data_IF_281883453705
#
_entry.id   IF_281883453705
#
_cell.length_a   1.000
_cell.length_b   1.000
_cell.length_c   1.000
_cell.angle_alpha   90.00
_cell.angle_beta   90.00
_cell.angle_gamma   90.00
#
_symmetry.space_group_name_H-M   'P 1'
#
loop_
_entity.id
_entity.type
_entity.pdbx_description
1 polymer ?
#
# COMPACT_ATOMS: atom_id res chain seq x y z
N UNK A 1 -6.37 4.57 -19.12
CA UNK A 1 -5.27 4.27 -18.75
C UNK A 1 -5.16 5.57 -17.50
N UNK A 2 -4.73 5.07 -16.56
CA UNK A 2 -4.13 5.90 -15.10
C UNK A 2 -3.89 7.04 -15.46
N UNK A 3 -3.86 8.26 -15.04
CA UNK A 3 -3.32 9.38 -14.69
C UNK A 3 -1.75 9.06 -14.48
N UNK A 4 -0.77 10.09 -14.73
CA UNK A 4 0.64 10.38 -13.74
C UNK A 4 0.77 9.97 -12.62
N UNK A 5 -0.56 11.01 -12.34
CA UNK A 5 -0.76 10.94 -10.41
C UNK A 5 -0.59 9.72 -9.95
N UNK A 6 -1.72 8.91 -10.68
CA UNK A 6 -2.48 7.55 -10.66
C UNK A 6 -1.42 6.73 -10.34
N UNK A 7 -0.52 6.43 -11.50
CA UNK A 7 0.74 5.74 -11.79
C UNK A 7 1.42 6.15 -10.40
N UNK A 8 2.32 7.46 -10.28
CA UNK A 8 2.94 7.40 -8.98
C UNK A 8 2.55 6.71 -7.90
N UNK A 9 1.15 6.89 -7.38
CA UNK A 9 0.82 5.89 -6.10
C UNK A 9 0.58 4.66 -5.99
N UNK A 10 0.19 4.34 -7.01
CA UNK A 10 -0.31 2.80 -7.92
C UNK A 10 1.46 2.08 -7.65
N UNK A 11 2.29 2.61 -7.69
CA UNK A 11 4.39 1.98 -8.11
C UNK A 11 4.73 1.72 -6.73
N UNK A 12 3.88 2.98 -5.60
CA UNK A 12 4.83 2.93 -4.71
C UNK A 12 3.81 1.88 -2.95
N UNK A 13 2.70 1.64 -3.83
CA UNK A 13 1.70 0.56 -3.20
C UNK A 13 2.45 -0.72 -2.70
N UNK A 14 3.06 -1.50 -3.29
CA UNK A 14 4.08 -2.30 -2.60
C UNK A 14 5.49 -2.41 -1.67
N UNK A 15 5.59 -0.91 -1.51
CA UNK A 15 6.71 -0.96 -0.74
C UNK A 15 6.24 0.15 0.43
N UNK A 16 4.87 0.23 0.47
CA UNK A 16 4.02 0.93 1.75
C UNK A 16 4.53 0.64 3.05
N UNK A 17 4.23 -1.24 3.41
CA UNK A 17 4.01 -1.67 4.30
C UNK A 17 5.23 -1.59 5.47
N UNK A 18 6.41 -1.31 5.08
CA UNK A 18 7.70 -0.77 5.59
C UNK A 18 7.83 0.35 6.30
N UNK A 19 7.45 1.87 4.79
CA UNK A 19 7.79 3.00 5.60
C UNK A 19 6.43 2.82 6.81
N UNK A 20 4.83 2.35 6.33
CA UNK A 20 4.16 2.88 7.18
C UNK A 20 4.09 2.77 8.92
N UNK A 21 5.05 1.08 8.71
CA UNK A 21 5.93 0.60 9.96
C UNK A 21 6.65 1.71 10.60
N UNK A 22 7.31 2.44 10.30
CA UNK A 22 8.38 3.21 10.80
C UNK A 22 7.50 4.70 11.08
N UNK A 23 7.43 5.34 10.04
CA UNK A 23 5.96 6.56 10.73
C UNK A 23 5.29 5.95 12.14
N UNK A 24 4.47 5.03 12.02
CA UNK A 24 3.33 4.63 13.00
C UNK A 24 4.46 4.48 14.42
N UNK A 25 5.38 3.89 14.63
CA UNK A 25 6.49 3.74 15.46
C UNK A 25 6.70 5.30 16.10
N UNK A 26 6.31 6.55 15.79
CA UNK A 26 6.10 7.77 16.30
C UNK A 26 4.71 8.21 16.66
N UNK A 27 3.91 7.32 16.70
CA UNK A 27 2.62 7.40 16.94
C UNK A 27 2.06 6.97 18.39
N UNK A 28 2.92 6.60 19.48
CA UNK A 28 3.43 6.50 20.71
C UNK A 28 3.94 8.15 21.20
N UNK A 29 2.73 8.93 22.15
CA UNK A 29 2.48 9.97 22.89
C UNK A 29 3.34 10.62 24.26
N UNK A 30 3.99 9.17 24.25
CA UNK A 30 4.90 8.77 25.85
C UNK A 30 6.11 10.10 25.66
N UNK A 31 5.53 11.39 26.38
CA UNK A 31 6.55 11.79 27.27
C UNK A 31 7.55 12.70 25.81
N UNK A 32 6.81 12.91 25.36
CA UNK A 32 7.64 13.93 24.38
C UNK A 32 7.01 15.22 23.95
N UNK A 33 8.18 16.37 24.30
CA UNK A 33 7.86 18.33 24.24
C UNK A 33 7.13 18.62 23.09
N UNK A 34 6.81 17.78 21.58
CA UNK A 34 5.67 17.45 20.72
C UNK A 34 4.35 17.49 21.50
N UNK A 35 4.08 16.56 22.03
CA UNK A 35 2.66 16.69 22.73
C UNK A 35 1.97 18.40 22.98
N UNK A 36 2.80 18.71 23.90
CA UNK A 36 2.79 20.23 24.26
C UNK A 36 2.81 21.31 22.96
N UNK A 37 3.70 21.37 21.96
CA UNK A 37 3.45 22.04 20.39
C UNK A 37 2.45 21.60 19.93
N UNK A 38 2.05 20.20 19.66
CA UNK A 38 0.91 20.16 18.62
C UNK A 38 -0.65 20.59 19.70
N UNK A 39 -0.46 20.35 21.11
CA UNK A 39 -2.18 20.81 21.38
C UNK A 39 -1.70 22.15 21.60
N UNK A 40 -1.08 23.26 21.38
CA UNK A 40 -0.94 24.60 21.38
C UNK A 40 -1.28 25.03 19.63
N UNK A 41 -0.70 24.06 19.12
CA UNK A 41 -1.26 24.24 17.59
C UNK A 41 -2.44 23.70 17.40
N UNK A 42 -2.73 22.91 17.38
CA UNK A 42 -4.34 22.28 17.67
C UNK A 42 -5.51 23.03 18.17
N UNK A 43 -5.20 24.10 19.45
CA UNK A 43 -5.84 25.18 20.12
C UNK A 43 -6.07 25.80 18.78
N UNK A 44 -4.64 26.93 18.27
CA UNK A 44 -5.03 27.93 17.65
C UNK A 44 -5.17 27.69 16.15
N UNK A 45 -4.96 26.57 15.65
CA UNK A 45 -4.85 26.58 14.39
C UNK A 45 -5.86 25.32 13.51
N UNK A 46 -6.46 24.26 14.72
CA UNK A 46 -7.30 23.53 14.24
C UNK A 46 -8.42 23.20 15.16
N UNK A 47 -8.98 24.42 15.14
CA UNK A 47 -10.45 24.48 15.88
C UNK A 47 -10.19 24.02 17.62
N UNK A 48 -9.42 23.55 18.15
CA UNK A 48 -9.10 22.71 19.29
C UNK A 48 -9.25 21.00 19.07
N UNK A 49 -9.66 20.45 17.86
CA UNK A 49 -10.10 19.14 17.71
C UNK A 49 -8.49 18.17 17.81
N UNK A 50 -9.13 17.98 19.60
CA UNK A 50 -7.93 16.76 19.84
C UNK A 50 -7.79 15.07 19.46
N UNK A 51 -8.61 15.17 18.24
CA UNK A 51 -7.92 13.75 17.37
C UNK A 51 -6.90 14.20 16.76
N UNK A 52 -6.72 15.43 16.13
CA UNK A 52 -5.40 16.02 15.68
C UNK A 52 -4.36 15.47 16.20
N UNK A 53 -3.82 15.09 17.32
CA UNK A 53 -2.73 15.29 18.66
C UNK A 53 -1.89 13.64 17.71
N UNK A 54 -2.43 13.00 17.43
CA UNK A 54 -1.60 11.13 17.17
C UNK A 54 -1.23 11.58 16.08
N UNK A 55 -1.50 12.27 14.32
CA UNK A 55 -0.93 12.42 13.43
C UNK A 55 -0.13 13.98 13.24
N UNK A 56 -0.12 14.58 14.64
CA UNK A 56 0.48 15.85 14.66
C UNK A 56 1.76 15.43 15.24
N UNK A 57 1.78 14.71 16.73
CA UNK A 57 2.86 14.44 16.91
C UNK A 57 3.62 13.55 16.21
N UNK A 58 3.23 12.47 15.58
CA UNK A 58 4.00 11.80 15.05
C UNK A 58 4.65 12.33 13.84
N UNK A 59 3.87 12.95 12.72
CA UNK A 59 4.32 14.01 12.06
C UNK A 59 5.69 14.98 12.62
N UNK A 60 5.68 15.66 13.57
CA UNK A 60 6.94 16.38 13.99
C UNK A 60 8.03 15.43 14.70
N UNK A 61 7.65 14.20 15.27
CA UNK A 61 9.06 13.25 15.50
C UNK A 61 9.44 12.80 14.07
N UNK A 62 8.71 12.43 13.18
CA UNK A 62 9.63 11.95 11.54
C UNK A 62 10.18 13.22 11.13
N UNK A 63 9.62 14.16 10.82
CA UNK A 63 10.22 15.44 10.75
C UNK A 63 11.66 15.40 11.22
N UNK A 64 11.61 16.06 12.51
CA UNK A 64 12.50 15.97 13.32
C UNK A 64 13.76 15.19 13.47
N UNK A 65 13.21 13.68 13.29
CA UNK A 65 14.10 12.35 13.17
C UNK A 65 14.90 12.34 11.91
N UNK A 66 14.42 12.93 10.67
CA UNK A 66 15.05 12.87 9.75
C UNK A 66 16.11 14.19 9.29
N UNK A 67 16.04 15.13 10.27
CA UNK A 67 16.97 16.45 10.38
C UNK A 67 18.00 15.97 11.23
N UNK A 68 18.25 14.86 11.96
CA UNK A 68 19.12 14.79 13.18
C UNK A 68 19.75 13.71 12.35
N UNK A 69 19.12 12.89 11.76
CA UNK A 69 20.09 12.01 10.61
C UNK A 69 21.61 12.60 9.85
N UNK A 70 21.85 13.00 9.75
CA UNK A 70 23.37 13.54 9.10
C UNK A 70 23.86 12.92 8.05
N UNK A 71 23.56 12.03 7.88
CA UNK A 71 24.43 11.09 6.92
C UNK A 71 23.04 10.79 5.35
N UNK A 72 23.67 10.80 4.32
CA UNK A 72 22.97 11.58 2.75
C UNK A 72 22.56 10.10 2.62
N UNK A 73 22.98 8.96 3.17
CA UNK A 73 22.72 7.72 2.98
C UNK A 73 21.40 6.79 3.34
N UNK A 74 20.76 7.29 4.42
CA UNK A 74 19.56 6.63 5.14
C UNK A 74 18.38 6.98 4.42
N UNK A 75 17.85 5.91 3.73
CA UNK A 75 16.05 6.09 3.06
C UNK A 75 15.19 7.15 3.42
N UNK A 76 15.08 7.79 2.98
CA UNK A 76 14.35 9.16 3.28
C UNK A 76 12.70 8.52 2.66
N UNK A 77 12.09 8.42 3.63
CA UNK A 77 10.52 7.70 3.21
C UNK A 77 10.15 8.96 2.11
N UNK A 78 9.84 8.36 0.90
CA UNK A 78 9.63 9.18 -0.23
C UNK A 78 8.33 10.21 0.42
N UNK A 79 7.92 11.45 0.08
CA UNK A 79 6.89 12.25 0.67
C UNK A 79 5.12 11.71 0.27
N UNK A 80 4.97 10.92 -0.81
CA UNK A 80 4.07 9.96 -1.74
C UNK A 80 3.76 9.31 -0.71
N UNK A 81 4.71 8.67 0.47
CA UNK A 81 3.97 7.54 1.61
C UNK A 81 3.70 8.38 2.60
N UNK A 82 4.64 9.23 2.74
CA UNK A 82 3.74 10.36 4.04
C UNK A 82 2.46 10.82 3.84
N UNK A 83 2.11 11.34 2.41
CA UNK A 83 0.56 11.48 1.95
C UNK A 83 -0.38 10.62 2.15
N UNK A 84 0.18 9.39 2.15
CA UNK A 84 -1.41 8.59 1.78
C UNK A 84 -1.38 8.32 3.49
N UNK A 85 0.04 7.94 3.98
CA UNK A 85 0.01 7.51 5.67
C UNK A 85 -1.23 9.04 6.39
N UNK A 86 -0.71 10.58 5.73
CA UNK A 86 -1.11 11.28 6.45
C UNK A 86 -2.88 11.03 5.87
N UNK A 87 -3.19 11.07 4.78
CA UNK A 87 -4.82 10.49 4.04
C UNK A 87 -5.78 9.91 4.92
N UNK A 88 -4.72 8.68 5.40
CA UNK A 88 -5.13 7.46 6.06
C UNK A 88 -5.57 8.25 7.63
N UNK A 89 -4.53 8.98 8.32
CA UNK A 89 -4.75 9.45 9.57
C UNK A 89 -6.06 10.40 9.72
N UNK A 90 -6.01 11.28 9.03
CA UNK A 90 -7.02 12.48 8.74
C UNK A 90 -8.57 11.65 8.76
N UNK A 91 -8.28 10.38 7.85
CA UNK A 91 -9.60 9.59 7.33
C UNK A 91 -9.98 9.34 8.50
N UNK A 92 -9.34 8.61 10.04
CA UNK A 92 -9.62 7.88 10.75
C UNK A 92 -10.76 8.82 11.88
N UNK A 93 -9.84 10.76 11.61
CA UNK A 93 -10.42 11.39 12.38
C UNK A 93 -12.03 11.76 12.63
N UNK A 94 -13.08 11.78 13.34
CA UNK A 94 -14.44 11.72 13.73
C UNK A 94 -14.84 13.25 13.14
N UNK A 95 -15.49 13.41 11.78
CA UNK A 95 -15.87 14.64 11.78
C UNK A 95 -14.84 15.33 11.24
N UNK A 96 -13.66 15.30 10.51
CA UNK A 96 -12.18 15.70 9.85
C UNK A 96 -12.83 17.37 9.16
N UNK A 97 -12.57 18.53 9.73
CA UNK A 97 -12.82 19.16 8.68
C UNK A 97 -11.42 19.57 8.19
N UNK A 98 -10.09 19.60 8.54
CA UNK A 98 -9.11 19.85 7.06
C UNK A 98 -9.05 18.33 7.09
N UNK A 99 -8.54 18.25 5.59
CA UNK A 99 -7.80 17.15 4.45
C UNK A 99 -6.47 17.13 4.81
N UNK A 100 -5.62 16.13 4.41
CA UNK A 100 -4.28 16.18 4.57
C UNK A 100 -3.06 17.05 3.74
N UNK A 101 -3.61 17.95 3.05
CA UNK A 101 -3.05 18.99 2.80
C UNK A 101 -3.29 20.21 3.66
N UNK A 102 -4.35 21.05 4.03
CA UNK A 102 -4.48 21.51 4.80
C UNK A 102 -4.14 21.37 6.49
N UNK A 103 -3.69 20.50 6.89
CA UNK A 103 -3.73 19.72 8.33
C UNK A 103 -2.01 19.96 7.65
N UNK A 104 -1.56 19.82 7.32
CA UNK A 104 -0.06 19.66 6.13
C UNK A 104 0.02 21.62 6.66
N UNK A 105 -0.31 21.90 5.51
CA UNK A 105 -0.11 23.14 5.31
C UNK A 105 -0.47 24.28 6.84
N UNK A 106 -0.89 23.79 7.69
CA UNK A 106 -1.26 24.28 9.09
C UNK A 106 0.06 23.93 9.90
N UNK A 107 0.37 23.04 9.76
CA UNK A 107 1.63 22.36 10.30
C UNK A 107 3.44 23.19 9.86
N UNK A 108 3.25 23.68 8.11
CA UNK A 108 4.51 23.88 7.84
C UNK A 108 4.58 25.29 8.28
N UNK A 109 3.42 25.97 8.39
CA UNK A 109 3.07 27.60 8.92
C UNK A 109 3.46 28.04 9.93
N UNK A 110 2.93 27.47 11.15
CA UNK A 110 3.05 27.30 13.05
C UNK A 110 4.69 27.43 13.40
N UNK A 111 4.68 28.70 13.57
CA UNK A 111 6.53 29.00 14.22
C UNK A 111 6.55 27.98 15.45
N UNK A 112 5.55 26.78 15.67
CA UNK A 112 5.99 26.09 16.79
C UNK A 112 6.64 24.52 16.05
N UNK A 113 6.16 24.92 14.96
CA UNK A 113 6.17 23.18 13.82
C UNK A 113 7.17 23.70 13.25
N UNK A 114 7.25 25.24 12.69
CA UNK A 114 8.01 25.67 11.29
C UNK A 114 9.78 25.21 11.55
N UNK A 115 10.29 24.88 12.22
CA UNK A 115 11.78 24.43 12.94
C UNK A 115 11.73 22.93 12.39
N UNK A 116 10.25 22.35 12.59
CA UNK A 116 10.50 20.80 12.35
C UNK A 116 10.27 20.88 11.54
N UNK A 117 9.35 20.87 10.49
CA UNK A 117 8.74 20.69 9.15
C UNK A 117 9.65 21.05 8.07
N UNK A 118 9.34 22.58 8.32
CA UNK A 118 10.68 23.37 7.35
C UNK A 118 10.28 23.64 6.10
N UNK A 119 9.12 23.19 5.15
CA UNK A 119 8.95 22.54 3.66
C UNK A 119 9.07 21.29 3.65
N UNK A 120 9.56 20.40 4.43
CA UNK A 120 9.44 18.57 3.99
C UNK A 120 8.40 18.59 3.19
N UNK A 121 8.67 18.07 1.88
CA UNK A 121 7.39 17.12 1.72
C UNK A 121 6.42 18.42 0.83
N UNK A 122 6.93 19.88 1.18
CA UNK A 122 5.72 20.85 0.36
C UNK A 122 5.13 20.69 -0.36
N UNK A 123 5.75 20.30 -1.77
CA UNK A 123 5.00 20.34 -3.27
C UNK A 123 4.64 18.56 -3.34
N UNK A 124 4.72 17.89 -2.55
CA UNK A 124 4.30 16.40 -2.61
C UNK A 124 2.98 16.33 -1.61
N UNK A 125 2.95 16.37 -0.58
CA UNK A 125 1.49 16.23 0.27
C UNK A 125 0.43 17.37 -0.35
N UNK A 126 -0.28 16.36 -0.75
CA UNK A 126 -1.56 17.30 -1.39
C UNK A 126 -2.97 16.16 -1.17
N UNK A 127 -3.96 16.88 -1.61
CA UNK A 127 -5.10 16.04 -0.85
C UNK A 127 -5.47 15.19 -2.09
N UNK A 128 -5.69 13.76 -1.12
CA UNK A 128 -5.88 12.18 -1.87
C UNK A 128 -7.23 12.05 -2.21
N UNK A 129 -7.70 12.06 -3.42
CA UNK A 129 -9.36 11.76 -3.93
C UNK A 129 -9.77 10.62 -2.97
N UNK A 130 -10.72 10.31 -2.81
CA UNK A 130 -11.04 8.61 -1.90
C UNK A 130 -10.89 7.90 -3.03
N UNK A 131 -11.32 7.89 -4.28
CA UNK A 131 -11.34 6.69 -5.54
C UNK A 131 -9.64 6.82 -5.69
N UNK A 132 -8.60 7.26 -5.83
CA UNK A 132 -7.26 7.11 -5.70
C UNK A 132 -6.98 6.65 -4.69
N UNK A 133 -7.22 6.94 -3.17
CA UNK A 133 -7.08 6.28 -1.82
C UNK A 133 -7.26 4.93 -1.60
N UNK A 134 -8.43 4.80 -2.45
CA UNK A 134 -9.45 3.33 -2.27
C UNK A 134 -8.40 2.09 -2.97
N UNK A 135 -8.58 2.70 -4.18
CA UNK A 135 -7.74 2.01 -5.16
C UNK A 135 -5.85 2.04 -4.77
N UNK A 136 -5.37 2.68 -4.15
CA UNK A 136 -4.06 2.72 -3.38
C UNK A 136 -4.17 1.47 -2.26
N UNK A 137 -5.28 1.67 -1.76
CA UNK A 137 -5.39 0.38 -0.79
C UNK A 137 -5.44 -0.63 -1.07
N UNK A 138 -6.27 -0.72 -1.89
CA UNK A 138 -6.73 -2.43 -2.61
C UNK A 138 -5.61 -2.84 -3.00
N UNK A 139 -4.70 -2.08 -3.92
CA UNK A 139 -2.99 -2.54 -4.32
C UNK A 139 -2.49 -2.83 -3.42
N UNK A 140 -2.45 -2.09 -2.37
CA UNK A 140 -1.52 -2.12 -1.02
C UNK A 140 -1.84 -3.36 -0.61
N UNK A 141 -2.94 -3.91 -0.33
CA UNK A 141 -3.60 -5.00 0.29
C UNK A 141 -3.23 -6.12 -0.55
N UNK A 142 -3.46 -6.43 -2.00
CA UNK A 142 -2.52 -7.32 -2.62
C UNK A 142 -1.61 -7.50 -2.90
N UNK A 143 -1.02 -7.02 -2.65
CA UNK A 143 0.51 -6.69 -2.50
C UNK A 143 1.09 -7.46 -1.26
N UNK A 144 0.61 -7.19 -0.24
CA UNK A 144 0.11 -7.35 1.17
C UNK A 144 0.12 -9.19 0.94
N UNK A 145 -1.14 -10.02 0.63
CA UNK A 145 -1.23 -11.12 0.91
C UNK A 145 -0.56 -11.54 -0.38
N UNK A 146 -0.22 -11.08 -1.63
CA UNK A 146 0.94 -11.94 -2.36
C UNK A 146 2.24 -12.16 -1.64
N UNK A 147 2.61 -10.68 -0.95
CA UNK A 147 3.97 -11.33 -0.20
C UNK A 147 3.88 -12.00 0.70
N UNK A 148 3.12 -12.26 1.33
CA UNK A 148 2.66 -13.27 2.64
C UNK A 148 2.24 -14.61 2.22
N UNK A 149 1.89 -14.71 1.00
CA UNK A 149 1.54 -15.86 0.31
C UNK A 149 3.27 -16.54 0.11
N UNK A 150 3.65 -16.09 -1.04
CA UNK A 150 5.08 -15.73 -1.74
C UNK A 150 6.30 -16.15 -0.43
N UNK A 151 6.09 -15.62 1.04
CA UNK A 151 7.23 -16.12 1.66
C UNK A 151 6.78 -17.54 2.59
N UNK A 152 6.86 -18.52 1.64
CA UNK A 152 6.69 -19.45 2.38
C UNK A 152 7.30 -20.40 3.08
N UNK A 153 8.49 -19.92 2.91
CA UNK A 153 9.74 -20.53 4.14
C UNK A 153 10.03 -20.36 5.40
N UNK A 154 8.49 -20.14 6.11
CA UNK A 154 8.21 -19.47 7.45
C UNK A 154 7.43 -20.18 7.93
N UNK A 155 5.66 -20.02 7.12
CA UNK A 155 4.47 -20.57 8.13
C UNK A 155 3.60 -21.31 7.59
N UNK A 156 3.28 -22.15 8.46
CA UNK A 156 2.26 -23.21 8.71
C UNK A 156 1.42 -23.49 7.49
N UNK A 157 1.08 -24.16 6.64
CA UNK A 157 0.54 -24.17 5.08
C UNK A 157 -1.02 -23.83 5.08
N UNK A 158 -1.25 -23.58 6.31
CA UNK A 158 -2.60 -23.02 6.90
C UNK A 158 -3.16 -21.89 6.48
N UNK A 159 -1.68 -21.09 6.99
CA UNK A 159 -2.38 -19.53 6.68
C UNK A 159 -2.08 -18.82 5.82
N UNK A 160 -0.90 -19.95 4.55
CA UNK A 160 -0.58 -19.35 3.17
C UNK A 160 -1.91 -19.60 2.48
N UNK A 161 -2.48 -20.50 2.56
CA UNK A 161 -4.04 -20.94 2.25
C UNK A 161 -5.01 -19.83 2.31
N UNK A 162 -5.27 -19.27 3.74
CA UNK A 162 -5.76 -18.38 3.79
C UNK A 162 -5.25 -16.54 3.11
N UNK A 163 -3.80 -16.38 3.33
CA UNK A 163 -3.55 -15.11 2.04
C UNK A 163 -3.91 -15.45 0.90
N UNK A 164 -3.85 -16.89 0.02
CA UNK A 164 -4.04 -16.93 -1.38
C UNK A 164 -5.80 -16.53 -1.58
N UNK A 165 -6.37 -17.61 -0.37
CA UNK A 165 -8.21 -16.91 -0.85
C UNK A 165 -8.20 -15.65 -0.71
N UNK A 166 -7.80 -14.49 0.38
CA UNK A 166 -8.06 -13.61 0.18
C UNK A 166 -7.59 -12.58 -0.48
N UNK A 167 -6.80 -12.97 -1.60
CA UNK A 167 -6.06 -12.33 -3.09
C UNK A 167 -7.03 -12.62 -3.72
N UNK A 168 -7.51 -13.98 -3.91
CA UNK A 168 -8.25 -14.17 -4.89
C UNK A 168 -9.65 -13.28 -4.73
N UNK A 169 -10.41 -14.02 -3.53
CA UNK A 169 -11.53 -13.42 -2.89
C UNK A 169 -11.69 -11.24 -3.14
N UNK A 170 -10.13 -10.91 -3.03
CA UNK A 170 -10.01 -9.57 -3.52
C UNK A 170 -10.36 -9.08 -4.45
N UNK A 171 -9.43 -9.17 -5.54
CA UNK A 171 -9.54 -9.43 -7.10
C UNK A 171 -10.76 -9.79 -7.78
N UNK A 172 -11.60 -10.70 -7.06
CA UNK A 172 -12.67 -11.05 -8.13
C UNK A 172 -13.91 -9.75 -7.18
N UNK A 173 -13.93 -9.73 -6.22
CA UNK A 173 -14.67 -8.35 -5.55
C UNK A 173 -14.74 -7.43 -6.57
N UNK A 174 -14.04 -6.83 -6.90
CA UNK A 174 -13.27 -5.47 -7.25
C UNK A 174 -13.62 -5.33 -8.84
N UNK A 175 -13.52 -6.72 -9.25
CA UNK A 175 -14.06 -6.77 -10.88
C UNK A 175 -16.19 -7.32 -10.78
N UNK A 176 -16.18 -7.69 -9.84
CA UNK A 176 -18.01 -7.90 -9.76
C UNK A 176 -18.27 -6.40 -9.48
N UNK A 177 -17.79 -5.59 -8.69
CA UNK A 177 -18.34 -4.29 -8.49
C UNK A 177 -18.02 -3.39 -9.74
N UNK A 178 -17.01 -3.70 -10.07
CA UNK A 178 -16.92 -2.75 -11.41
C UNK A 178 -18.46 -3.41 -12.57
N UNK A 179 -18.67 -3.78 -12.83
CA UNK A 179 -19.39 -4.94 -13.67
C UNK A 179 -20.85 -4.27 -13.57
N UNK A 180 -21.02 -4.00 -12.11
CA UNK A 180 -22.53 -3.55 -11.38
C UNK A 180 -22.31 -1.87 -11.93
N UNK A 181 -21.42 -1.39 -11.34
CA UNK A 181 -21.05 0.42 -11.91
C UNK A 181 -21.53 0.63 -13.45
N UNK A 182 -20.86 -0.44 -14.14
CA UNK A 182 -21.18 -0.60 -15.78
C UNK A 182 -22.70 -0.63 -16.15
N UNK A 183 -23.06 -2.01 -15.57
CA UNK A 183 -24.42 -1.94 -15.58
C UNK A 183 -25.34 -0.55 -15.20
N UNK A 184 -25.31 -0.05 -14.56
CA UNK A 184 -26.08 1.17 -13.59
C UNK A 184 -25.84 2.38 -14.54
N UNK A 185 -23.96 2.42 -14.54
CA UNK A 185 -24.61 3.57 -15.80
C UNK A 185 -24.94 3.40 -17.12
N UNK A 186 -24.95 2.13 -17.72
CA UNK A 186 -25.41 2.43 -18.78
C UNK A 186 -27.04 2.25 -18.96
N UNK A 187 -27.64 2.07 -17.82
CA UNK A 187 -28.87 2.30 -17.66
C UNK A 187 -29.67 3.75 -17.47
N UNK A 188 -28.70 4.37 -16.78
CA UNK A 188 -29.13 6.39 -16.87
C UNK A 188 -28.85 6.88 -18.62
N UNK A 189 -27.74 6.02 -19.24
CA UNK A 189 -27.33 6.38 -20.53
C UNK A 189 -29.11 6.23 -21.40
N UNK A 190 -29.79 5.29 -21.33
CA UNK A 190 -30.95 4.67 -22.38
C UNK A 190 -32.03 5.90 -22.23
N UNK A 191 -32.34 6.61 -21.56
CA UNK A 191 -32.88 7.58 -21.91
C UNK A 191 -32.79 8.72 -22.94
N UNK A 192 -31.49 9.02 -23.50
CA UNK A 192 -31.62 9.34 -25.35
C UNK A 192 -30.62 9.26 -25.44
N UNK A 193 -30.76 7.92 -26.47
CA UNK A 193 -30.26 7.91 -28.01
C UNK A 193 -30.35 6.13 -28.12
N UNK A 194 -30.53 5.88 -29.74
CA UNK A 194 -30.92 4.97 -30.43
C UNK A 194 -29.57 3.82 -30.18
N UNK A 195 -30.36 2.16 -30.22
CA UNK A 195 -29.25 1.32 -29.71
C UNK A 195 -28.00 1.28 -30.88
N UNK A 196 -26.67 1.10 -29.82
CA UNK A 196 -25.67 0.40 -30.23
C UNK A 196 -25.19 -0.87 -31.10
N UNK A 197 -24.62 -0.94 -32.30
CA UNK A 197 -24.36 -1.95 -33.16
C UNK A 197 -22.49 -1.44 -32.64
N UNK A 198 -21.72 -2.73 -32.23
CA UNK A 198 -20.37 -2.96 -31.66
C UNK A 198 -19.33 -3.80 -30.78
N UNK A 199 -18.92 -4.87 -30.79
CA UNK A 199 -18.20 -5.53 -29.96
C UNK A 199 -17.80 -4.65 -28.86
N UNK A 200 -18.21 -5.21 -27.92
CA UNK A 200 -17.70 -4.97 -26.32
C UNK A 200 -16.08 -5.55 -26.05
N UNK A 201 -15.35 -5.24 -26.94
CA UNK A 201 -14.13 -4.81 -26.54
C UNK A 201 -13.69 -4.81 -24.63
N UNK A 202 -13.74 -5.53 -23.93
CA UNK A 202 -13.70 -5.35 -22.38
C UNK A 202 -12.69 -4.49 -22.53
N UNK A 203 -12.67 -2.90 -22.32
CA UNK A 203 -11.30 -1.96 -22.22
C UNK A 203 -10.34 -2.37 -20.68
N UNK A 204 -9.75 -2.63 -20.72
CA UNK A 204 -9.24 -3.08 -19.17
C UNK A 204 -8.81 -1.87 -18.14
N UNK A 205 -9.52 -2.05 -16.96
CA UNK A 205 -9.02 -0.86 -16.15
C UNK A 205 -8.24 -0.47 -15.97
N UNK A 206 -7.45 0.78 -15.69
CA UNK A 206 -6.14 1.38 -15.04
C UNK A 206 -5.22 0.39 -14.26
N UNK A 207 -6.44 -0.37 -13.82
CA UNK A 207 -5.90 -1.34 -12.28
C UNK A 207 -5.67 -2.43 -12.91
N UNK A 208 -6.76 -3.21 -13.67
CA UNK A 208 -6.03 -4.15 -14.04
C UNK A 208 -5.22 -4.29 -15.29
N UNK A 209 -4.72 -3.09 -16.17
CA UNK A 209 -3.30 -2.86 -16.91
C UNK A 209 -2.32 -2.73 -15.97
N UNK A 210 -2.59 -2.23 -14.96
CA UNK A 210 -1.45 -2.42 -13.92
C UNK A 210 -0.75 -3.74 -13.12
N UNK A 211 -1.67 -4.01 -12.97
CA UNK A 211 -1.79 -5.39 -11.95
C UNK A 211 -1.27 -6.95 -13.03
N UNK A 212 -1.83 -6.68 -14.60
CA UNK A 212 -1.44 -7.79 -15.12
C UNK A 212 -0.15 -7.96 -15.05
N UNK A 213 0.92 -6.78 -15.80
CA UNK A 213 2.29 -7.48 -15.89
C UNK A 213 2.99 -7.76 -15.02
N UNK A 214 2.62 -7.53 -13.45
CA UNK A 214 3.09 -7.79 -12.42
C UNK A 214 2.65 -9.53 -12.00
N UNK A 215 1.01 -9.48 -11.89
CA UNK A 215 0.49 -10.93 -11.73
C UNK A 215 1.52 -12.14 -12.91
N UNK A 216 1.19 -11.91 -14.36
CA UNK A 216 2.21 -12.52 -14.86
C UNK A 216 3.56 -12.71 -14.86
N UNK A 217 4.48 -11.52 -14.32
CA UNK A 217 5.64 -12.00 -13.84
C UNK A 217 5.96 -13.07 -12.97
N UNK A 218 4.96 -12.99 -11.75
CA UNK A 218 4.75 -13.50 -10.55
C UNK A 218 4.47 -14.79 -10.62
N UNK A 219 3.30 -15.12 -11.39
CA UNK A 219 3.28 -16.56 -12.03
C UNK A 219 4.10 -17.17 -12.50
N UNK A 220 5.29 -16.57 -13.08
CA UNK A 220 5.91 -17.24 -14.26
C UNK A 220 7.21 -17.50 -12.98
N UNK A 221 7.50 -16.98 -12.00
CA UNK A 221 8.59 -16.85 -10.71
C UNK A 221 8.07 -18.17 -9.83
N UNK A 222 6.40 -18.24 -9.65
CA UNK A 222 6.34 -19.39 -8.78
C UNK A 222 6.26 -20.74 -10.07
N UNK A 223 5.87 -21.02 -11.57
CA UNK A 223 5.98 -21.98 -12.11
C UNK A 223 7.23 -22.32 -12.07
N UNK A 224 8.23 -21.49 -12.30
CA UNK A 224 10.20 -21.96 -12.42
C UNK A 224 10.38 -22.35 -10.88
N UNK A 225 9.52 -22.35 -9.93
CA UNK A 225 10.43 -22.40 -8.61
C UNK A 225 9.75 -24.34 -8.42
N UNK A 226 8.41 -24.13 -8.36
CA UNK A 226 8.01 -25.89 -8.58
C UNK A 226 8.41 -26.41 -9.16
N UNK A 227 9.09 -26.17 -10.86
CA UNK A 227 9.75 -27.13 -11.81
C UNK A 227 11.41 -27.17 -10.74
N UNK A 228 11.77 -26.25 -10.15
CA UNK A 228 12.97 -26.42 -9.51
C UNK A 228 12.66 -27.38 -8.26
N UNK A 229 12.15 -27.39 -7.72
CA UNK A 229 11.65 -28.27 -6.59
C UNK A 229 11.32 -29.50 -7.21
N UNK A 230 10.85 -29.90 -8.20
CA UNK A 230 10.34 -31.04 -8.91
C UNK A 230 11.72 -31.91 -9.51
N UNK A 231 12.41 -30.95 -9.96
CA UNK A 231 13.80 -31.33 -10.08
C UNK A 231 14.63 -32.02 -8.68
N UNK A 232 14.36 -31.34 -7.77
CA UNK A 232 15.58 -31.59 -7.13
C UNK A 232 14.54 -33.42 -6.18
N UNK A 233 13.26 -33.18 -5.68
CA UNK A 233 12.89 -34.57 -5.35
C UNK A 233 12.85 -36.03 -6.22
N UNK A 234 13.01 -35.23 -7.96
CA UNK A 234 13.18 -36.84 -8.85
C UNK A 234 14.89 -36.64 -9.11
N UNK A 235 15.65 -35.94 -8.56
CA UNK A 235 17.50 -36.29 -8.35
C UNK A 235 17.09 -37.15 -7.01
N UNK A 236 16.91 -36.71 -6.12
CA UNK A 236 16.68 -37.36 -4.34
C UNK A 236 16.34 -38.78 -4.86
N UNK A 237 15.34 -38.95 -5.54
CA UNK A 237 14.68 -40.21 -5.92
C UNK A 237 15.33 -41.36 -6.50
N UNK A 238 16.04 -40.78 -7.19
CA UNK A 238 17.29 -41.39 -8.23
C UNK A 238 18.72 -41.52 -7.27
N UNK A 239 19.44 -40.76 -6.43
CA UNK A 239 20.05 -41.09 -5.51
C UNK A 239 19.58 -42.12 -4.55
N UNK A 240 18.33 -42.28 -4.06
CA UNK A 240 18.26 -43.54 -3.55
C UNK A 240 17.95 -44.43 -4.34
N UNK A 241 17.70 -44.60 -5.53
CA UNK A 241 17.82 -45.73 -6.35
C UNK A 241 19.45 -46.28 -6.28
N UNK A 242 20.14 -45.38 -6.47
CA UNK A 242 21.50 -45.58 -6.53
C UNK A 242 22.33 -45.99 -5.10
N UNK A 243 21.98 -45.30 -4.40
CA UNK A 243 22.55 -45.79 -3.30
C UNK A 243 21.68 -47.81 -2.53
N UNK A 244 20.84 -48.04 -3.05
CA UNK A 244 20.17 -49.19 -2.97
C UNK A 244 20.50 -49.84 -3.59
N UNK A 245 21.23 -49.77 -5.07
CA UNK A 245 22.03 -50.48 -5.99
C UNK A 245 23.40 -51.04 -5.19
N UNK A 246 24.17 -50.02 -4.67
CA UNK A 246 25.49 -50.47 -4.05
C UNK A 246 25.48 -51.49 -2.69
N UNK A 247 24.49 -51.46 -2.18
CA UNK A 247 24.10 -52.72 -1.33
C UNK A 247 23.96 -54.27 -1.53
N UNK A 248 23.81 -54.19 -2.96
CA UNK A 248 23.22 -55.55 -3.71
C UNK A 248 24.68 -56.44 -4.16
N UNK A 249 26.05 -55.56 -4.51
CA UNK A 249 27.34 -55.95 -5.30
C UNK A 249 28.50 -56.55 -3.99
N UNK A 250 28.10 -57.06 -3.11
CA UNK A 250 29.15 -58.00 -2.58
C UNK A 250 29.14 -59.34 -1.98
N UNK A 251 29.22 -59.52 -3.35
CA UNK A 251 29.92 -61.41 -3.09
C UNK A 251 29.93 -62.02 -5.08
#
# INVERSE_FOLDING_TARGET
>A
MPSEKEEKYYNISSGYLSYKSEIDSYLDDSHSNYNAYCKTIIHLSLENNLDYIRPCVAFLKYTDNLKRRVTPFENTMPCEYVNIWLKEQIKKISNAKYNASEFFKTLNSHDLSKSFVNGLCEKEINDIDDSLYNNFQFLHNLYYNLNKYENIAITDDLDNCVAANQCAESYEREEDAKEELERTEGDRSLQERPAPRGEETSEFTPLGSFLRPWIEEKEKRLRNNYKYDDYLLYNSEKEETDTKNIRYNIQ
#
